data_IF_291376170033
#
_entry.id   IF_291376170033
#
_cell.length_a   1.000
_cell.length_b   1.000
_cell.length_c   1.000
_cell.angle_alpha   90.00
_cell.angle_beta   90.00
_cell.angle_gamma   90.00
#
_symmetry.space_group_name_H-M   'P 1'
#
loop_
_entity.id
_entity.type
_entity.pdbx_description
1 polymer ?
#
# COMPACT_ATOMS: atom_id res chain seq x y z
N UNK A 1 -11.10 -76.01 -24.75
CA UNK A 1 -12.04 -75.03 -24.63
C UNK A 1 -10.31 -74.03 -23.88
N UNK A 2 -9.84 -73.67 -23.99
CA UNK A 2 -8.33 -72.35 -23.72
C UNK A 2 -9.10 -70.65 -23.60
N UNK A 3 -9.38 -71.39 -21.52
CA UNK A 3 -9.70 -69.70 -20.89
C UNK A 3 -8.44 -68.67 -20.91
N UNK A 4 -8.76 -67.58 -21.58
CA UNK A 4 -7.68 -66.59 -21.77
C UNK A 4 -8.17 -65.79 -20.13
N UNK A 5 -7.49 -65.55 -19.58
CA UNK A 5 -7.69 -64.92 -17.70
C UNK A 5 -6.66 -63.15 -18.65
N UNK A 6 -7.65 -62.62 -18.59
CA UNK A 6 -7.02 -61.01 -18.79
C UNK A 6 -6.69 -60.26 -17.54
N UNK A 7 -5.68 -59.66 -17.05
CA UNK A 7 -5.39 -58.97 -15.64
C UNK A 7 -5.91 -57.69 -16.17
N UNK A 8 -6.99 -57.16 -15.51
CA UNK A 8 -7.56 -56.05 -14.73
C UNK A 8 -6.60 -55.23 -14.55
N UNK A 9 -5.80 -54.08 -14.70
CA UNK A 9 -4.74 -53.55 -14.55
C UNK A 9 -5.46 -52.05 -13.96
N UNK A 10 -5.50 -51.91 -12.68
CA UNK A 10 -6.25 -51.12 -12.09
C UNK A 10 -4.97 -49.94 -11.95
N UNK A 11 -5.41 -48.96 -12.95
CA UNK A 11 -4.75 -47.36 -12.90
C UNK A 11 -4.73 -46.77 -11.49
N UNK A 12 -5.04 -46.82 -10.52
CA UNK A 12 -4.49 -45.63 -9.36
C UNK A 12 -4.59 -44.44 -9.88
N UNK A 13 -5.27 -43.27 -10.69
CA UNK A 13 -4.73 -42.17 -10.94
C UNK A 13 -4.72 -41.35 -9.87
N UNK A 14 -3.80 -41.56 -9.12
CA UNK A 14 -3.17 -40.37 -7.75
C UNK A 14 -3.58 -38.98 -8.60
N UNK A 15 -5.02 -38.55 -8.69
CA UNK A 15 -5.29 -36.91 -8.41
C UNK A 15 -4.64 -36.14 -7.49
N UNK A 16 -3.14 -35.49 -7.54
CA UNK A 16 -3.10 -34.34 -6.48
C UNK A 16 -4.10 -33.50 -6.62
N UNK A 17 -4.96 -33.06 -6.09
CA UNK A 17 -5.81 -32.16 -6.04
C UNK A 17 -4.77 -31.02 -5.57
N UNK A 18 -4.23 -30.21 -6.17
CA UNK A 18 -3.58 -28.92 -5.61
C UNK A 18 -4.63 -28.08 -4.57
N UNK A 19 -4.82 -28.82 -3.73
CA UNK A 19 -5.34 -27.59 -2.71
C UNK A 19 -5.16 -25.87 -3.34
N UNK A 20 -6.24 -25.26 -3.65
CA UNK A 20 -6.17 -24.45 -3.78
C UNK A 20 -6.48 -23.30 -2.89
N UNK A 21 -4.71 -23.28 -1.78
CA UNK A 21 -5.08 -22.19 -1.20
C UNK A 21 -5.41 -20.35 -1.68
N UNK A 22 -7.04 -20.23 -0.94
CA UNK A 22 -7.57 -19.12 -1.64
C UNK A 22 -6.58 -17.82 -1.60
N UNK A 23 -6.21 -17.11 -2.47
CA UNK A 23 -5.27 -15.99 -2.25
C UNK A 23 -6.31 -14.80 -1.88
N UNK A 24 -6.32 -14.78 -0.33
CA UNK A 24 -6.51 -14.43 0.60
C UNK A 24 -5.63 -12.91 1.06
N UNK A 25 -5.16 -12.56 -0.21
CA UNK A 25 -4.85 -10.59 -0.11
C UNK A 25 -5.00 -10.01 0.65
N UNK A 26 -5.23 -9.11 1.70
CA UNK A 26 -5.82 -8.25 2.14
C UNK A 26 -6.11 -7.09 1.89
N UNK A 27 -4.59 -6.90 1.37
CA UNK A 27 -4.89 -5.65 0.51
C UNK A 27 -4.79 -5.44 -1.37
N UNK A 28 -5.77 -6.51 -1.58
CA UNK A 28 -6.53 -6.46 -2.84
C UNK A 28 -8.14 -6.25 -2.55
N UNK A 29 -8.68 -6.10 -1.73
CA UNK A 29 -9.92 -5.94 -0.89
C UNK A 29 -10.48 -4.59 -0.27
N UNK A 30 -11.69 -4.25 -0.31
CA UNK A 30 -11.89 -3.10 0.72
C UNK A 30 -11.76 -3.02 2.11
N UNK A 31 -10.52 -2.79 2.57
CA UNK A 31 -10.03 -2.45 3.83
C UNK A 31 -10.55 -1.74 4.79
N UNK A 32 -11.35 -2.02 6.08
CA UNK A 32 -11.15 -1.15 7.34
C UNK A 32 -9.83 -1.01 8.10
N UNK A 33 -9.13 0.11 8.35
CA UNK A 33 -8.03 0.04 8.75
C UNK A 33 -8.58 0.95 10.32
N UNK A 34 -9.18 1.77 10.93
CA UNK A 34 -9.78 2.42 11.80
C UNK A 34 -11.14 3.24 11.80
N UNK A 35 -11.44 3.61 13.09
CA UNK A 35 -12.29 4.81 13.27
C UNK A 35 -12.08 6.05 13.94
N UNK A 36 -12.50 6.89 13.47
CA UNK A 36 -12.38 8.43 13.99
C UNK A 36 -13.06 8.50 15.27
N UNK A 37 -12.96 8.44 16.15
CA UNK A 37 -13.92 8.36 17.75
C UNK A 37 -13.34 9.93 18.00
N UNK A 38 -14.45 10.50 18.71
CA UNK A 38 -14.05 11.92 19.51
C UNK A 38 -12.31 12.99 18.62
N UNK A 39 -12.24 12.71 17.53
CA UNK A 39 -10.91 13.04 16.55
C UNK A 39 -9.44 12.61 17.12
N UNK A 40 -9.61 10.85 17.44
CA UNK A 40 -8.54 9.89 17.95
C UNK A 40 -8.94 9.15 16.89
N UNK A 41 -7.83 8.58 16.51
CA UNK A 41 -8.10 7.16 15.36
C UNK A 41 -8.03 5.70 16.68
N UNK A 42 -9.32 4.93 16.30
CA UNK A 42 -8.90 3.72 16.76
C UNK A 42 -8.50 2.72 15.76
N UNK A 43 -7.72 2.17 15.58
CA UNK A 43 -7.20 1.24 14.70
C UNK A 43 -8.09 0.09 15.17
N UNK A 44 -8.39 -0.98 13.81
CA UNK A 44 -9.28 -1.95 13.82
C UNK A 44 -8.71 -3.54 13.23
N UNK A 45 -7.36 -2.72 12.94
CA UNK A 45 -6.14 -3.88 12.34
C UNK A 45 -5.18 -4.35 13.15
N UNK A 46 -4.61 -5.84 13.12
CA UNK A 46 -3.55 -6.08 13.88
C UNK A 46 -2.62 -5.10 13.08
N UNK A 47 -1.65 -4.19 13.73
CA UNK A 47 -0.94 -3.47 13.70
C UNK A 47 0.54 -4.22 12.53
N UNK A 48 0.77 -5.35 13.96
CA UNK A 48 2.12 -6.13 13.68
C UNK A 48 1.96 -6.89 11.84
N UNK A 49 0.66 -8.08 12.22
CA UNK A 49 0.75 -8.93 11.19
C UNK A 49 0.37 -7.61 10.17
N UNK A 50 -0.30 -6.78 9.86
CA UNK A 50 -0.02 -5.42 8.75
C UNK A 50 1.39 -5.47 8.27
N UNK A 51 1.66 -4.81 9.13
CA UNK A 51 3.32 -4.19 8.89
C UNK A 51 4.25 -5.69 7.98
N UNK A 52 3.93 -6.89 8.53
CA UNK A 52 3.86 -8.09 7.85
C UNK A 52 3.91 -8.29 6.61
N UNK A 53 2.32 -7.96 6.27
CA UNK A 53 2.30 -8.15 5.56
C UNK A 53 2.57 -7.48 4.06
N UNK A 54 2.68 -5.75 4.82
CA UNK A 54 3.87 -5.36 4.07
C UNK A 54 4.65 -5.30 3.24
N UNK A 55 5.86 -5.91 4.22
CA UNK A 55 7.17 -6.23 3.86
C UNK A 55 7.01 -7.39 2.88
N UNK A 56 5.93 -8.45 2.52
CA UNK A 56 6.38 -9.75 2.62
C UNK A 56 6.08 -8.97 0.89
N UNK A 57 5.07 -8.35 0.80
CA UNK A 57 4.26 -8.01 -0.40
C UNK A 57 5.68 -6.93 -1.29
N UNK A 58 6.04 -5.79 -0.44
CA UNK A 58 7.16 -4.95 -1.17
C UNK A 58 8.39 -5.27 -1.05
N UNK A 59 8.80 -5.69 0.14
CA UNK A 59 9.94 -6.32 0.44
C UNK A 59 10.40 -7.75 0.50
N UNK A 60 9.66 -8.74 -0.19
CA UNK A 60 9.97 -10.16 -0.29
C UNK A 60 10.01 -10.58 1.15
N UNK A 61 9.23 -10.11 2.01
CA UNK A 61 9.29 -10.52 3.69
C UNK A 61 10.79 -9.94 4.63
N UNK A 62 11.86 -9.34 3.71
CA UNK A 62 12.84 -8.19 4.37
C UNK A 62 11.78 -7.27 5.43
N UNK A 63 12.36 -7.11 6.74
CA UNK A 63 11.85 -6.12 7.72
C UNK A 63 11.99 -4.98 7.90
N UNK A 64 11.76 -4.21 6.49
CA UNK A 64 12.30 -2.82 6.12
C UNK A 64 11.51 -1.81 7.01
N UNK A 65 9.88 -2.27 6.91
CA UNK A 65 8.93 -0.97 7.62
C UNK A 65 8.67 -1.62 9.48
N UNK A 66 8.72 -0.98 10.13
CA UNK A 66 9.20 -0.97 11.35
C UNK A 66 7.76 -0.19 12.26
N UNK A 67 7.04 0.48 11.55
CA UNK A 67 5.94 1.44 12.12
C UNK A 67 5.08 1.67 11.19
N UNK A 68 3.89 2.03 11.98
CA UNK A 68 2.30 2.05 10.86
C UNK A 68 1.92 3.68 11.60
N UNK A 69 1.20 3.86 11.21
CA UNK A 69 0.24 5.31 11.92
C UNK A 69 -1.12 5.68 10.84
N UNK A 70 -1.14 6.03 11.36
CA UNK A 70 -2.17 7.05 10.58
C UNK A 70 -2.59 8.39 10.87
N UNK A 71 -2.52 9.44 9.86
CA UNK A 71 -2.17 10.75 9.79
C UNK A 71 -3.38 11.00 8.90
N UNK A 72 -3.76 12.67 9.05
CA UNK A 72 -4.53 13.37 8.09
C UNK A 72 -3.51 14.62 8.07
N UNK A 73 -3.70 15.33 6.73
CA UNK A 73 -3.18 16.50 6.55
C UNK A 73 -3.60 17.14 5.53
N UNK A 74 -3.34 18.48 4.99
CA UNK A 74 -4.27 19.17 3.47
C UNK A 74 -3.85 18.97 2.26
N UNK A 75 -4.01 18.88 1.46
CA UNK A 75 -3.78 19.33 0.08
C UNK A 75 -2.83 20.63 -0.27
N UNK A 76 -1.97 20.41 -0.89
CA UNK A 76 -1.04 21.41 -1.46
C UNK A 76 -1.31 21.95 -2.93
N UNK A 77 -1.60 23.04 -3.28
CA UNK A 77 -1.16 23.45 -4.54
C UNK A 77 -2.92 24.22 -4.76
N UNK A 78 -3.66 24.36 -5.42
CA UNK A 78 -5.28 25.33 -5.55
C UNK A 78 -6.37 24.90 -4.76
N UNK A 79 -5.99 24.02 -4.30
CA UNK A 79 -6.92 23.46 -2.90
C UNK A 79 -6.91 23.10 -1.54
N UNK A 80 -7.23 23.31 -0.39
CA UNK A 80 -6.63 22.51 0.50
C UNK A 80 -8.05 21.98 1.31
N UNK A 81 -7.95 20.43 0.68
CA UNK A 81 -8.43 19.35 1.05
C UNK A 81 -8.29 18.60 2.14
N UNK A 82 -8.61 18.50 3.33
CA UNK A 82 -8.02 17.14 4.20
C UNK A 82 -8.46 15.91 3.82
N UNK A 83 -7.26 15.15 3.96
CA UNK A 83 -7.10 13.83 3.61
C UNK A 83 -6.53 13.10 4.57
N UNK A 84 -7.08 11.72 4.98
CA UNK A 84 -6.30 10.89 5.64
C UNK A 84 -5.30 9.86 4.92
N UNK A 85 -4.10 9.26 5.41
CA UNK A 85 -3.56 8.30 4.57
C UNK A 85 -2.98 7.13 6.20
N UNK A 86 -2.53 6.09 6.14
CA UNK A 86 -1.58 5.33 6.85
C UNK A 86 -0.24 6.15 5.91
N UNK A 87 0.37 5.69 6.91
CA UNK A 87 2.01 6.45 6.65
C UNK A 87 2.96 5.02 7.83
N UNK A 88 3.26 4.24 6.87
CA UNK A 88 4.70 3.24 7.03
C UNK A 88 5.64 3.72 7.29
N UNK A 89 6.86 3.34 7.90
CA UNK A 89 7.79 4.34 8.15
C UNK A 89 8.63 2.87 8.35
N UNK A 90 10.15 3.21 8.05
CA UNK A 90 11.37 2.31 8.42
C UNK A 90 12.09 3.68 9.17
N UNK A 91 12.95 3.41 10.60
CA UNK A 91 13.55 3.74 11.19
C UNK A 91 15.11 3.88 10.38
N UNK A 92 15.58 2.90 10.14
CA UNK A 92 17.08 2.17 9.43
C UNK A 92 17.13 2.99 8.37
N UNK A 93 15.96 2.80 7.24
CA UNK A 93 16.30 3.26 5.87
C UNK A 93 16.12 4.84 5.55
N UNK A 94 15.33 5.38 6.53
CA UNK A 94 14.41 6.80 6.63
C UNK A 94 13.85 6.99 5.42
N UNK A 95 13.09 6.08 5.73
CA UNK A 95 11.66 5.54 4.46
C UNK A 95 10.40 5.93 5.27
N UNK A 96 9.56 6.53 4.28
CA UNK A 96 8.04 6.40 4.96
C UNK A 96 7.31 6.49 3.10
N UNK A 97 6.25 5.76 3.58
CA UNK A 97 5.79 5.10 2.47
C UNK A 97 3.92 5.40 3.20
N UNK A 98 3.28 6.07 2.05
CA UNK A 98 1.93 6.73 2.48
C UNK A 98 0.86 5.65 1.78
N UNK A 99 -0.36 5.53 2.12
CA UNK A 99 -1.38 5.05 1.51
C UNK A 99 -2.73 5.63 1.88
N UNK A 100 -3.51 6.21 0.89
CA UNK A 100 -4.67 7.50 1.08
C UNK A 100 -5.77 6.15 1.89
N UNK A 101 -6.65 7.32 2.85
CA UNK A 101 -7.77 6.23 3.45
C UNK A 101 -9.15 7.04 2.61
N UNK A 102 -9.95 6.26 2.51
CA UNK A 102 -11.28 7.15 2.35
C UNK A 102 -11.67 6.93 3.52
N UNK A 103 -12.88 8.29 3.79
CA UNK A 103 -13.51 8.39 5.24
C UNK A 103 -14.53 8.41 4.88
N UNK A 104 -15.31 7.77 4.78
CA UNK A 104 -17.35 7.57 5.30
C UNK A 104 -17.22 7.69 6.33
N UNK A 105 -17.78 8.79 6.96
CA UNK A 105 -18.39 9.23 8.29
C UNK A 105 -17.74 9.10 9.56
N UNK A 106 -16.15 8.82 9.49
CA UNK A 106 -15.18 8.79 10.70
C UNK A 106 -14.69 7.43 10.14
N UNK A 107 -15.27 6.49 9.16
CA UNK A 107 -14.64 4.72 8.85
C UNK A 107 -13.61 5.20 7.69
N UNK A 108 -12.45 5.04 8.42
CA UNK A 108 -11.16 5.11 7.57
C UNK A 108 -11.05 3.67 6.71
N UNK A 109 -11.11 3.52 5.71
CA UNK A 109 -10.71 2.28 4.41
C UNK A 109 -9.69 2.49 3.34
N UNK A 110 -8.94 1.38 3.10
CA UNK A 110 -8.55 1.59 1.55
C UNK A 110 -9.19 0.48 1.09
N UNK A 111 -9.53 1.06 -0.24
CA UNK A 111 -10.24 0.58 -1.52
C UNK A 111 -9.65 0.31 -3.09
N UNK A 112 -9.05 -0.90 -3.15
CA UNK A 112 -8.98 -0.85 -4.26
C UNK A 112 -9.43 -1.36 -5.37
N UNK A 113 -10.66 -2.12 -4.99
CA UNK A 113 -12.02 -1.68 -6.04
C UNK A 113 -12.82 -0.64 -6.37
N UNK A 114 -12.25 0.60 -6.50
CA UNK A 114 -12.63 1.91 -6.79
C UNK A 114 -12.39 1.96 -8.08
N UNK A 115 -13.12 1.05 -9.13
CA UNK A 115 -12.78 0.57 -10.55
C UNK A 115 -13.17 1.78 -11.36
N UNK A 116 -12.36 2.13 -12.49
CA UNK A 116 -12.43 3.10 -13.84
C UNK A 116 -11.49 3.45 -14.35
N UNK A 117 -10.65 2.36 -15.20
CA UNK A 117 -9.49 2.12 -16.39
C UNK A 117 -8.77 3.37 -16.03
N UNK A 118 -8.02 3.91 -14.56
CA UNK A 118 -7.47 5.40 -14.75
C UNK A 118 -6.91 4.77 -13.35
N UNK A 119 -5.77 4.69 -13.73
CA UNK A 119 -4.14 5.25 -12.16
C UNK A 119 -4.43 6.11 -11.40
N UNK A 120 -5.36 6.05 -10.17
CA UNK A 120 -5.57 7.29 -9.14
C UNK A 120 -4.38 7.36 -8.19
N UNK A 121 -4.30 8.66 -7.48
CA UNK A 121 -3.43 8.89 -6.40
C UNK A 121 -4.19 8.05 -5.04
N UNK A 122 -5.34 7.15 -5.20
CA UNK A 122 -5.99 6.82 -4.30
C UNK A 122 -5.28 4.50 -4.61
N UNK A 123 -4.62 4.80 -5.67
CA UNK A 123 -4.17 3.10 -5.65
C UNK A 123 -2.69 2.72 -5.25
N UNK A 124 -1.98 3.60 -5.28
CA UNK A 124 -0.64 3.73 -5.02
C UNK A 124 0.38 3.70 -3.42
N UNK A 125 0.48 3.10 -3.29
CA UNK A 125 1.64 2.94 -2.16
C UNK A 125 2.99 4.16 -2.77
N UNK A 126 3.18 5.34 -2.10
CA UNK A 126 4.48 6.18 -2.24
C UNK A 126 5.45 6.38 -1.11
N UNK A 127 6.25 5.47 -2.00
CA UNK A 127 7.80 5.83 -1.03
C UNK A 127 8.64 6.97 -0.95
N UNK A 128 9.20 7.81 -0.32
CA UNK A 128 10.10 8.82 0.57
C UNK A 128 11.44 8.18 0.53
N UNK A 129 12.53 8.03 0.55
CA UNK A 129 13.70 7.99 1.43
C UNK A 129 14.16 9.09 1.70
N UNK A 130 14.39 9.41 2.83
CA UNK A 130 15.56 11.00 3.29
C UNK A 130 15.19 11.36 4.14
N UNK A 131 16.04 11.88 4.71
CA UNK A 131 16.19 12.59 6.10
C UNK A 131 15.37 13.75 6.64
N UNK A 132 14.92 14.17 7.84
CA UNK A 132 14.50 15.17 8.24
C UNK A 132 12.66 15.45 7.98
N UNK A 133 12.05 14.94 7.98
CA UNK A 133 10.35 14.54 7.84
C UNK A 133 10.32 14.68 5.95
N UNK A 134 11.49 13.80 5.69
CA UNK A 134 10.56 13.13 3.92
C UNK A 134 9.80 12.58 4.29
N UNK A 135 8.19 13.17 3.59
CA UNK A 135 7.37 12.54 4.09
C UNK A 135 6.46 12.53 2.40
N UNK A 136 5.89 11.83 1.69
CA UNK A 136 4.95 12.19 0.94
C UNK A 136 3.92 13.11 0.78
N UNK A 137 3.80 14.15 0.07
CA UNK A 137 2.37 15.11 -0.03
C UNK A 137 1.92 14.95 -1.27
N UNK A 138 0.60 15.24 -0.85
CA UNK A 138 -0.47 15.18 -1.75
C UNK A 138 -0.97 16.50 -2.60
N UNK A 139 -0.79 16.97 -3.79
CA UNK A 139 -0.88 18.00 -4.41
C UNK A 139 -2.29 17.86 -4.81
N UNK A 140 -3.36 18.96 -5.60
CA UNK A 140 -4.05 19.52 -6.45
C UNK A 140 -3.72 20.29 -7.39
N UNK A 141 -3.64 19.95 -8.21
CA UNK A 141 -3.08 20.87 -9.67
C UNK A 141 -4.37 21.06 -10.61
N UNK A 142 -5.11 22.20 -11.19
CA UNK A 142 -6.04 21.79 -12.34
C UNK A 142 -7.24 20.36 -12.00
N UNK A 143 -7.71 20.43 -10.90
CA UNK A 143 -8.33 19.31 -9.92
C UNK A 143 -8.00 18.31 -10.46
N UNK A 144 -6.63 17.83 -10.90
CA UNK A 144 -6.05 16.38 -10.71
C UNK A 144 -4.99 16.17 -9.41
N UNK A 145 -5.19 15.18 -8.66
CA UNK A 145 -4.21 14.76 -7.36
C UNK A 145 -3.30 13.95 -8.22
N UNK A 146 -2.04 14.43 -7.11
CA UNK A 146 -0.70 14.04 -7.76
C UNK A 146 0.04 13.56 -6.27
N UNK A 147 0.73 13.02 -6.13
CA UNK A 147 1.75 12.16 -4.83
C UNK A 147 3.35 12.88 -5.24
N UNK A 148 3.96 13.82 -4.11
CA UNK A 148 5.24 14.16 -4.39
C UNK A 148 6.17 13.81 -3.19
N UNK A 149 7.16 13.41 -3.12
CA UNK A 149 8.01 13.44 -1.79
C UNK A 149 8.34 15.13 -1.55
N UNK A 150 8.52 16.14 -2.40
CA UNK A 150 8.97 17.37 -2.60
C UNK A 150 8.04 18.30 -2.00
N UNK A 151 7.94 19.42 -1.73
CA UNK A 151 7.04 20.47 -1.43
C UNK A 151 6.56 21.60 -2.67
N UNK A 152 7.37 21.07 -3.49
CA UNK A 152 6.36 21.72 -5.19
C UNK A 152 6.86 20.51 -6.04
N UNK A 153 5.61 21.03 -7.33
CA UNK A 153 6.24 19.63 -8.48
C UNK A 153 7.10 20.66 -9.38
N UNK A 154 8.50 20.58 -10.02
CA UNK A 154 9.30 20.54 -11.11
C UNK A 154 10.29 20.18 -11.08
N UNK A 155 11.18 20.80 -11.87
CA UNK A 155 12.74 20.37 -12.26
C UNK A 155 13.65 21.09 -11.93
N UNK A 156 14.55 20.86 -11.10
CA UNK A 156 15.64 21.70 -10.13
C UNK A 156 16.85 21.14 -11.16
N UNK A 157 18.02 21.98 -10.83
CA UNK A 157 19.67 21.55 -11.24
C UNK A 157 19.87 20.63 -10.02
N UNK A 158 20.83 19.70 -10.33
CA UNK A 158 21.66 19.14 -9.52
C UNK A 158 21.70 19.61 -8.41
N UNK A 159 22.90 20.36 -8.40
CA UNK A 159 22.85 21.19 -7.23
C UNK A 159 21.95 21.38 -6.24
N UNK A 160 20.97 21.97 -6.70
CA UNK A 160 19.42 22.13 -5.97
C UNK A 160 18.91 20.99 -5.60
N UNK A 161 18.96 20.08 -6.37
CA UNK A 161 18.87 18.27 -5.42
C UNK A 161 19.29 17.78 -4.29
N UNK A 162 20.79 18.00 -4.58
CA UNK A 162 21.88 17.61 -3.31
C UNK A 162 21.18 18.46 -2.18
N UNK A 163 20.86 19.19 -2.28
CA UNK A 163 19.86 19.87 -0.87
C UNK A 163 19.09 19.50 0.00
N UNK A 164 17.64 18.54 -0.95
CA UNK A 164 16.86 18.28 -0.62
C UNK A 164 16.59 17.09 0.33
N UNK A 165 15.65 17.40 1.37
CA UNK A 165 15.80 16.28 2.26
C UNK A 165 15.18 14.84 2.28
N UNK A 166 14.27 15.05 0.83
CA UNK A 166 13.85 13.82 -0.18
C UNK A 166 14.97 13.64 -0.90
N UNK A 167 15.62 12.42 -0.88
CA UNK A 167 16.70 11.72 -2.31
C UNK A 167 16.28 11.02 -2.92
N UNK A 168 15.04 10.25 -2.90
CA UNK A 168 14.32 9.11 -3.62
C UNK A 168 12.77 9.50 -3.79
N UNK A 169 11.97 8.91 -4.83
CA UNK A 169 10.96 9.09 -4.79
C UNK A 169 10.29 7.62 -5.35
N UNK A 170 9.38 6.58 -4.86
CA UNK A 170 9.37 5.69 -5.56
C UNK A 170 7.66 5.02 -5.53
N UNK A 171 6.56 4.95 -6.67
CA UNK A 171 6.16 3.52 -6.18
C UNK A 171 5.93 2.44 -6.26
N UNK A 172 5.34 2.17 -4.90
CA UNK A 172 5.74 0.98 -5.01
C UNK A 172 4.23 -0.21 -5.29
N UNK A 173 4.66 -1.41 -5.93
CA UNK A 173 2.97 -2.30 -6.35
C UNK A 173 3.08 -3.52 -5.59
#
# INVERSE_FOLDING_TARGET
MRYLLLPILFFFSSCSVKQHVPNNNLLDKKLVIAYINDGEYKLVIDKTEFIKQINEKLYKGESIIDNLEIKKDFTVGDKKIEYHYINLSSRSRHLNIVRFLFNDNGKLYMDKSYNGETFTYVDFYIACEGYEGCLPKLFIYDSVFSWSCRDFVGCVTYETAETYKCKQSTIVF
#
